data_IF_118935788887
#
_entry.id   IF_118935788887
#
_cell.length_a   1.000
_cell.length_b   1.000
_cell.length_c   1.000
_cell.angle_alpha   90.00
_cell.angle_beta   90.00
_cell.angle_gamma   90.00
#
_symmetry.space_group_name_H-M   'P 1'
#
loop_
_entity.id
_entity.type
_entity.pdbx_description
1 polymer ?
#
# COMPACT_ATOMS: atom_id res chain seq x y z
N UNK A 1 -1.51 4.73 15.93
CA UNK A 1 0.05 4.94 15.97
C UNK A 1 0.38 6.33 15.22
N UNK A 2 1.16 7.28 15.07
CA UNK A 2 1.34 8.39 14.66
C UNK A 2 2.49 8.50 13.73
N UNK A 3 2.02 8.80 12.67
CA UNK A 3 3.62 9.16 11.88
C UNK A 3 4.60 10.50 11.77
N UNK A 4 3.63 10.94 12.41
CA UNK A 4 4.61 12.75 13.30
C UNK A 4 4.16 13.96 11.76
N UNK A 5 5.50 14.01 11.63
CA UNK A 5 5.85 14.94 10.19
C UNK A 5 6.68 14.41 9.19
N UNK A 6 6.33 12.93 9.13
CA UNK A 6 6.83 11.63 8.40
C UNK A 6 5.72 11.71 6.63
N UNK A 7 6.58 11.36 5.64
CA UNK A 7 5.32 11.29 4.60
C UNK A 7 5.12 9.48 4.16
N UNK A 8 4.72 9.43 5.76
CA UNK A 8 4.81 7.58 5.31
C UNK A 8 3.19 7.21 5.43
N UNK A 9 1.97 7.96 5.32
CA UNK A 9 0.74 7.83 5.32
C UNK A 9 0.37 6.54 4.69
N UNK A 10 1.22 6.09 3.77
CA UNK A 10 0.44 4.88 2.69
C UNK A 10 1.42 3.68 3.57
N UNK A 11 2.64 3.27 4.11
CA UNK A 11 2.77 2.88 5.29
C UNK A 11 2.20 2.69 6.07
N UNK A 12 1.76 3.37 6.81
CA UNK A 12 0.58 3.49 8.40
C UNK A 12 -0.46 2.64 7.29
N UNK A 13 -1.00 3.12 6.69
CA UNK A 13 -2.17 2.81 5.62
C UNK A 13 -2.41 1.29 5.48
N UNK A 14 -1.26 0.55 4.67
CA UNK A 14 -1.18 -0.07 4.08
C UNK A 14 -1.08 -1.51 5.15
N UNK A 15 -0.34 -1.33 6.13
CA UNK A 15 0.20 -2.08 7.55
C UNK A 15 -1.44 -2.14 8.55
N UNK A 16 -2.04 -1.11 8.60
CA UNK A 16 -3.21 -0.45 8.92
C UNK A 16 -4.04 -1.50 8.92
N UNK A 17 -4.45 -1.64 7.39
CA UNK A 17 -4.91 -2.35 6.52
C UNK A 17 -4.74 -3.91 6.75
N UNK A 18 -3.91 -4.31 6.29
CA UNK A 18 -3.24 -5.82 6.48
C UNK A 18 -3.49 -6.15 8.33
N UNK A 19 -3.08 -5.72 9.29
CA UNK A 19 -3.40 -5.74 10.69
C UNK A 19 -4.93 -6.06 10.63
N UNK A 20 -6.07 -5.05 10.17
CA UNK A 20 -7.46 -5.36 10.37
C UNK A 20 -7.87 -6.37 9.49
N UNK A 21 -7.34 -7.14 8.17
CA UNK A 21 -7.90 -8.53 7.85
C UNK A 21 -7.32 -9.49 7.92
N UNK A 22 -5.96 -9.16 8.48
CA UNK A 22 -5.63 -10.58 9.78
C UNK A 22 -6.38 -10.59 10.71
N UNK A 23 -6.32 -9.72 11.51
CA UNK A 23 -7.73 -10.11 13.02
C UNK A 23 -8.82 -10.18 12.83
N UNK A 24 -9.28 -9.84 11.29
CA UNK A 24 -10.79 -10.18 10.95
C UNK A 24 -10.65 -11.76 10.86
N UNK A 25 -9.99 -12.35 9.59
CA UNK A 25 -9.84 -14.17 9.80
C UNK A 25 -8.95 -14.72 10.98
N UNK A 26 -8.40 -14.11 12.08
CA UNK A 26 -7.60 -14.54 13.04
C UNK A 26 -7.94 -13.97 14.43
N UNK A 27 -9.79 -14.28 14.48
CA UNK A 27 -10.44 -13.37 16.02
C UNK A 27 -9.50 -13.75 17.25
N UNK A 28 -9.18 -13.10 17.75
CA UNK A 28 -8.08 -12.87 19.11
C UNK A 28 -6.58 -12.73 19.06
N UNK A 29 -6.24 -12.64 17.97
CA UNK A 29 -4.51 -12.58 17.07
C UNK A 29 -4.49 -10.48 17.49
N UNK A 30 -3.45 -10.52 18.13
CA UNK A 30 -2.77 -9.64 18.47
C UNK A 30 -1.97 -9.00 17.67
N UNK A 31 -2.30 -8.82 16.31
CA UNK A 31 -0.88 -8.99 15.07
C UNK A 31 -0.24 -7.36 15.11
N UNK A 32 0.60 -6.86 15.77
CA UNK A 32 1.05 -5.58 15.50
C UNK A 32 2.32 -5.13 14.16
N UNK A 33 2.27 -4.93 12.85
CA UNK A 33 3.48 -4.85 12.43
C UNK A 33 4.17 -3.54 12.37
N UNK A 34 5.66 -3.71 11.83
CA UNK A 34 6.19 -3.19 12.14
C UNK A 34 6.90 -1.80 11.08
N UNK A 35 6.61 -0.67 11.19
CA UNK A 35 6.18 0.56 10.26
C UNK A 35 7.96 0.84 9.96
N UNK A 36 9.05 0.82 10.76
CA UNK A 36 10.16 1.24 10.80
C UNK A 36 10.50 0.06 9.91
N UNK A 37 10.43 -0.98 9.89
CA UNK A 37 11.16 -1.94 9.05
C UNK A 37 10.50 -2.12 7.39
N UNK A 38 9.43 -1.56 7.16
CA UNK A 38 8.62 -1.62 6.07
C UNK A 38 9.09 0.11 5.78
N UNK A 39 10.12 0.79 6.10
CA UNK A 39 10.73 2.03 5.87
C UNK A 39 11.86 2.08 5.65
N UNK A 40 12.29 0.93 6.46
CA UNK A 40 14.05 0.94 6.11
C UNK A 40 14.11 -0.31 4.44
N UNK A 41 12.97 -0.97 3.82
CA UNK A 41 12.64 -1.60 2.74
C UNK A 41 12.70 -0.70 1.38
N UNK A 42 11.68 0.53 2.29
CA UNK A 42 11.50 1.77 0.90
C UNK A 42 12.73 2.42 0.77
N UNK A 43 12.95 2.51 1.64
CA UNK A 43 14.36 3.47 1.34
C UNK A 43 15.64 3.17 0.86
N UNK A 44 15.71 1.66 1.19
CA UNK A 44 16.72 0.64 0.49
C UNK A 44 16.56 0.75 -1.15
N UNK A 45 14.86 0.53 -1.80
CA UNK A 45 14.51 0.05 -2.65
C UNK A 45 14.73 1.62 -3.67
N UNK A 46 14.31 2.76 -2.53
CA UNK A 46 14.68 3.44 -3.91
C UNK A 46 16.19 4.03 -4.23
N UNK A 47 17.08 3.72 -3.20
CA UNK A 47 18.83 4.12 -3.27
C UNK A 47 18.75 2.91 -4.16
N UNK A 48 18.28 1.44 -4.30
CA UNK A 48 18.73 0.60 -4.91
C UNK A 48 18.23 0.88 -6.84
N UNK A 49 17.26 1.73 -6.96
CA UNK A 49 16.56 2.09 -8.22
C UNK A 49 17.37 3.27 -9.29
N UNK A 50 17.83 4.35 -7.77
CA UNK A 50 18.64 5.33 -8.19
C UNK A 50 20.20 4.96 -8.65
N UNK A 51 20.55 3.90 -8.03
CA UNK A 51 21.96 3.38 -8.45
C UNK A 51 21.43 2.51 -9.72
N UNK A 52 20.92 2.15 -10.07
CA UNK A 52 20.41 1.82 -11.38
C UNK A 52 19.82 2.82 -12.61
N UNK A 53 19.69 4.54 -12.45
CA UNK A 53 20.04 4.95 -12.61
C UNK A 53 18.50 5.78 -13.27
N UNK A 54 17.32 5.32 -11.96
CA UNK A 54 16.50 5.98 -12.10
C UNK A 54 15.75 7.28 -11.62
N UNK A 55 15.24 8.36 -12.21
CA UNK A 55 15.22 9.63 -11.88
C UNK A 55 13.95 9.28 -10.46
N UNK A 56 14.57 9.37 -9.50
CA UNK A 56 13.44 9.49 -8.39
C UNK A 56 13.84 10.43 -7.50
N UNK A 57 12.68 10.50 -6.67
CA UNK A 57 12.97 11.71 -5.57
C UNK A 57 13.29 10.76 -4.34
N UNK A 58 13.66 11.22 -3.39
CA UNK A 58 13.88 10.68 -1.90
C UNK A 58 13.08 10.68 -0.93
N UNK A 59 12.08 11.66 -1.24
CA UNK A 59 10.90 11.88 -0.36
C UNK A 59 10.07 10.67 -0.21
N UNK A 60 9.69 10.62 1.13
CA UNK A 60 8.71 8.98 1.95
C UNK A 60 7.36 8.69 1.22
N UNK A 61 7.08 9.32 0.19
CA UNK A 61 6.18 9.34 -0.43
C UNK A 61 5.90 7.52 -0.96
N UNK A 62 5.04 7.56 -1.21
CA UNK A 62 4.82 5.91 -2.20
C UNK A 62 3.03 5.43 -2.44
N UNK A 63 2.94 4.11 -3.03
CA UNK A 63 1.59 3.39 -3.37
C UNK A 63 1.69 2.67 -2.40
N UNK A 64 0.54 2.27 -1.80
CA UNK A 64 -0.29 1.21 -1.33
C UNK A 64 0.31 -0.71 -1.77
N UNK A 65 0.24 -0.88 -2.83
CA UNK A 65 0.71 -1.31 -4.17
C UNK A 65 2.11 -1.80 -3.91
N UNK A 66 3.00 -0.93 -3.62
CA UNK A 66 4.24 -0.57 -3.80
C UNK A 66 4.92 -1.38 -2.41
N UNK A 67 3.75 -1.17 -1.42
CA UNK A 67 4.07 -1.48 -0.04
C UNK A 67 3.80 -3.27 -0.30
N UNK A 68 3.18 -3.23 -0.67
CA UNK A 68 2.81 -4.92 -0.88
C UNK A 68 4.04 -5.76 -1.55
N UNK A 69 4.36 -5.02 -2.76
CA UNK A 69 5.63 -5.77 -3.50
C UNK A 69 6.56 -5.72 -2.25
N UNK A 70 7.42 -4.46 -1.67
CA UNK A 70 8.39 -4.68 -0.55
C UNK A 70 8.26 -5.83 0.17
N UNK A 71 6.83 -5.67 1.08
CA UNK A 71 6.29 -7.45 1.90
C UNK A 71 7.01 -8.49 1.29
N UNK A 72 6.52 -8.40 -0.06
CA UNK A 72 6.74 -9.98 -0.73
C UNK A 72 8.28 -10.41 -0.69
N UNK A 73 8.70 -9.10 -1.01
CA UNK A 73 10.19 -9.29 -1.44
C UNK A 73 10.78 -9.76 0.27
N UNK A 74 10.75 -9.03 0.76
CA UNK A 74 11.60 -8.93 2.38
C UNK A 74 11.04 -9.46 3.36
N UNK A 75 9.49 -9.72 3.50
CA UNK A 75 8.92 -10.06 4.68
C UNK A 75 8.01 -9.07 5.70
N UNK A 76 8.00 -9.69 6.64
CA UNK A 76 7.11 -8.50 7.81
C UNK A 76 7.90 -8.60 9.17
N UNK A 77 7.92 -7.60 10.09
CA UNK A 77 8.05 -7.79 11.10
C UNK A 77 7.11 -7.37 12.24
N UNK A 78 7.16 -7.90 13.61
CA UNK A 78 6.20 -7.53 14.43
C UNK A 78 7.07 -6.05 14.95
N UNK A 79 5.80 -5.46 15.32
CA UNK A 79 6.76 -3.90 15.56
C UNK A 79 7.38 -3.93 17.03
N UNK A 80 7.54 -4.74 17.94
CA UNK A 80 8.25 -5.00 18.64
C UNK A 80 9.55 -5.49 18.76
N UNK A 81 9.83 -5.95 17.44
CA UNK A 81 11.33 -6.79 16.94
C UNK A 81 11.98 -6.07 16.40
N UNK A 82 11.55 -4.73 16.16
CA UNK A 82 12.04 -3.67 15.11
C UNK A 82 12.05 -2.02 15.58
N UNK A 83 12.92 -1.52 15.70
CA UNK A 83 12.60 0.17 15.86
C UNK A 83 11.22 0.33 15.02
N UNK A 84 11.04 1.89 15.42
CA UNK A 84 9.76 2.97 15.00
C UNK A 84 10.60 3.15 13.66
N UNK A 85 9.80 4.00 13.13
CA UNK A 85 10.05 5.20 11.87
C UNK A 85 11.20 6.22 12.74
N UNK A 86 11.68 6.57 11.85
CA UNK A 86 12.57 7.36 11.96
C UNK A 86 12.56 8.49 11.17
N UNK A 87 12.86 9.59 11.47
CA UNK A 87 13.33 10.91 10.30
C UNK A 87 14.41 10.44 9.07
N UNK A 88 14.08 10.25 8.19
CA UNK A 88 14.56 10.01 6.62
C UNK A 88 15.61 11.01 6.67
N UNK A 89 15.47 11.95 6.59
CA UNK A 89 16.77 13.14 5.91
C UNK A 89 18.22 13.00 6.60
N UNK A 90 17.60 12.63 7.27
CA UNK A 90 19.55 12.22 8.10
C UNK A 90 20.38 10.72 7.55
N UNK A 91 19.22 9.71 7.19
CA UNK A 91 19.89 8.57 6.63
C UNK A 91 19.70 9.14 5.43
N UNK A 92 18.93 9.48 4.44
CA UNK A 92 19.38 9.84 3.19
C UNK A 92 20.50 10.63 2.68
N UNK A 93 20.65 12.12 3.68
CA UNK A 93 22.24 12.44 3.86
C UNK A 93 23.41 11.82 4.06
N UNK A 94 23.16 10.73 4.84
CA UNK A 94 24.23 10.02 4.92
C UNK A 94 24.92 8.60 4.07
N UNK A 95 23.41 8.05 3.50
CA UNK A 95 23.56 7.08 2.53
C UNK A 95 24.31 7.71 1.09
N UNK A 96 23.18 9.35 0.83
CA UNK A 96 23.84 9.92 -0.85
C UNK A 96 25.56 10.42 -0.38
N UNK A 97 25.87 10.39 0.75
CA UNK A 97 27.41 11.20 0.99
C UNK A 97 28.61 9.65 0.63
N UNK A 98 27.79 8.64 1.62
CA UNK A 98 28.57 7.35 1.36
C UNK A 98 28.51 6.99 -0.45
N UNK A 99 27.50 7.15 -0.63
CA UNK A 99 27.71 6.12 -2.16
C UNK A 99 28.54 7.24 -3.35
N UNK A 100 28.32 8.47 -3.29
CA UNK A 100 28.99 9.48 -3.77
C UNK A 100 30.55 9.22 -3.97
N UNK A 101 30.97 8.18 -2.84
CA UNK A 101 32.48 7.43 -2.73
C UNK A 101 32.88 6.79 -3.72
N UNK A 102 31.97 6.06 -4.81
CA UNK A 102 32.09 5.03 -5.61
C UNK A 102 31.35 4.93 -7.35
N UNK A 103 32.18 4.56 -7.75
CA UNK A 103 31.83 4.90 -9.29
C UNK A 103 31.06 3.83 -9.70
N UNK A 104 31.67 2.53 -9.26
CA UNK A 104 31.02 1.07 -9.61
C UNK A 104 29.61 0.71 -8.87
N UNK A 105 28.71 0.29 -9.93
CA UNK A 105 27.16 -0.13 -9.10
C UNK A 105 27.34 -1.17 -7.88
N UNK A 106 28.50 -1.89 -8.07
CA UNK A 106 28.51 -3.05 -7.21
C UNK A 106 28.80 -2.44 -6.01
N UNK A 107 29.89 -1.74 -5.93
CA UNK A 107 30.68 -0.77 -4.44
C UNK A 107 29.21 -0.08 -3.60
N UNK A 108 28.51 0.59 -5.20
CA UNK A 108 27.43 1.35 -4.36
C UNK A 108 25.97 0.33 -4.07
N UNK A 109 26.08 -1.18 -4.27
CA UNK A 109 25.12 -1.58 -3.25
C UNK A 109 25.13 -2.37 -1.52
N UNK A 110 26.51 -2.83 -2.17
CA UNK A 110 27.45 -2.89 -0.66
C UNK A 110 27.53 -1.77 0.09
N UNK A 111 27.73 -0.88 -0.48
CA UNK A 111 28.01 0.89 0.80
C UNK A 111 26.96 1.21 0.90
N UNK A 112 25.61 1.15 0.37
CA UNK A 112 24.12 0.80 0.65
C UNK A 112 23.71 0.31 1.69
N UNK A 113 23.99 -1.03 1.58
CA UNK A 113 23.47 -2.14 2.63
C UNK A 113 24.43 -1.86 3.97
N UNK A 114 25.69 -1.51 3.79
CA UNK A 114 26.43 -1.23 4.80
C UNK A 114 26.15 0.29 5.74
N UNK A 115 25.71 0.99 5.23
CA UNK A 115 24.91 2.84 5.69
C UNK A 115 23.99 2.52 6.60
N UNK A 116 23.21 1.58 5.32
CA UNK A 116 21.32 1.51 6.25
C UNK A 116 21.58 0.66 7.51
N UNK A 117 22.66 -0.16 7.53
CA UNK A 117 22.73 -1.42 8.55
C UNK A 117 23.57 -0.54 10.03
N UNK A 118 24.42 0.52 9.55
CA UNK A 118 25.18 1.54 10.18
C UNK A 118 24.04 2.37 11.02
N UNK A 119 23.03 3.03 10.85
CA UNK A 119 22.31 4.09 10.74
C UNK A 119 21.22 3.21 11.63
N UNK A 120 20.23 2.08 10.42
CA UNK A 120 19.15 1.60 11.15
C UNK A 120 19.37 0.42 11.75
N UNK A 121 20.21 -0.20 12.06
CA UNK A 121 20.61 -1.65 12.42
C UNK A 121 20.01 -2.65 11.34
N UNK A 122 20.34 -3.79 11.63
CA UNK A 122 19.71 -4.77 10.74
C UNK A 122 18.37 -5.61 11.33
N UNK A 123 17.97 -5.71 10.60
CA UNK A 123 16.77 -6.59 10.80
C UNK A 123 16.82 -7.63 11.43
N UNK A 124 15.72 -8.29 12.29
CA UNK A 124 15.89 -9.58 12.59
C UNK A 124 15.77 -10.69 11.76
N UNK A 125 16.59 -12.20 11.92
CA UNK A 125 16.08 -13.14 11.21
C UNK A 125 14.62 -13.97 11.50
N UNK A 126 14.56 -13.47 12.82
CA UNK A 126 13.05 -14.33 13.09
C UNK A 126 12.55 -13.07 13.97
N UNK A 127 10.71 -13.33 14.18
CA UNK A 127 9.78 -12.38 14.13
C UNK A 127 8.67 -13.18 15.08
N UNK A 128 8.06 -12.21 15.63
CA UNK A 128 7.19 -12.75 16.34
C UNK A 128 5.69 -12.51 15.89
N UNK A 129 4.98 -13.54 16.03
CA UNK A 129 3.20 -13.72 16.19
C UNK A 129 2.74 -14.67 16.76
N UNK A 130 2.27 -13.67 18.13
CA UNK A 130 1.26 -14.52 18.74
C UNK A 130 1.67 -15.18 19.94
N UNK A 131 2.65 -14.94 20.25
CA UNK A 131 3.64 -15.72 21.02
C UNK A 131 4.57 -16.71 20.38
N UNK A 132 4.84 -17.03 19.07
CA UNK A 132 5.87 -17.87 18.33
C UNK A 132 6.66 -17.24 17.68
N UNK A 133 8.06 -17.66 17.13
CA UNK A 133 8.84 -17.64 16.68
C UNK A 133 8.51 -17.96 15.09
N UNK A 134 8.59 -16.97 14.02
CA UNK A 134 8.54 -17.38 12.43
C UNK A 134 9.77 -16.41 11.99
N UNK A 135 9.49 -16.93 10.55
CA UNK A 135 10.45 -15.70 9.66
C UNK A 135 9.67 -14.60 9.27
N UNK A 136 10.45 -13.66 9.11
CA UNK A 136 9.82 -12.68 8.22
C UNK A 136 8.46 -12.53 6.65
N UNK A 137 9.27 -13.64 6.38
CA UNK A 137 8.89 -14.20 4.77
C UNK A 137 7.18 -15.36 5.36
N UNK A 138 7.78 -16.04 6.50
CA UNK A 138 6.49 -17.05 6.93
C UNK A 138 4.59 -15.67 7.41
N UNK A 139 6.16 -14.73 8.13
CA UNK A 139 4.41 -13.56 8.80
C UNK A 139 3.66 -13.01 7.38
N UNK A 140 4.42 -12.53 6.59
CA UNK A 140 4.16 -12.09 4.94
C UNK A 140 3.30 -12.73 4.78
N UNK A 141 3.58 -14.29 4.10
CA UNK A 141 2.81 -15.19 3.57
C UNK A 141 1.60 -15.27 4.21
N UNK A 142 1.43 -15.37 5.62
CA UNK A 142 0.01 -15.68 6.72
C UNK A 142 -0.88 -14.26 6.55
N UNK A 143 -0.23 -12.89 6.59
CA UNK A 143 -0.76 -12.12 6.47
C UNK A 143 -1.35 -11.63 5.17
N UNK A 144 -0.82 -11.46 4.13
CA UNK A 144 -0.99 -11.43 2.65
C UNK A 144 -1.86 -12.33 2.25
N UNK A 145 -1.77 -13.83 2.84
CA UNK A 145 -3.16 -14.69 3.15
C UNK A 145 -3.08 -15.33 1.30
N UNK A 146 -1.76 -15.27 0.33
CA UNK A 146 -2.20 -15.28 -0.88
C UNK A 146 -3.24 -14.93 -2.05
N UNK A 147 -3.31 -14.01 -1.52
CA UNK A 147 -4.26 -12.80 -2.06
C UNK A 147 -3.42 -11.97 -3.01
N UNK A 148 -4.32 -11.41 -4.11
CA UNK A 148 -3.72 -10.49 -5.12
C UNK A 148 -4.50 -8.85 -4.89
N UNK A 149 -3.54 -8.13 -4.55
CA UNK A 149 -3.95 -6.31 -4.27
C UNK A 149 -3.67 -6.14 -5.89
N UNK A 150 -4.30 -4.81 -5.80
CA UNK A 150 -4.69 -4.04 -7.00
C UNK A 150 -5.02 -2.71 -6.65
N UNK A 151 -4.71 -1.79 -7.27
CA UNK A 151 -4.59 -0.34 -6.85
C UNK A 151 -5.33 0.23 -8.49
N UNK A 152 -6.45 1.02 -7.86
CA UNK A 152 -7.48 1.66 -8.56
C UNK A 152 -7.56 3.00 -8.53
N UNK A 153 -6.84 3.55 -9.61
CA UNK A 153 -7.18 5.20 -9.86
C UNK A 153 -8.02 5.74 -10.43
N UNK A 154 -8.40 6.74 -9.81
CA UNK A 154 -9.64 7.75 -10.37
C UNK A 154 -9.09 7.97 -11.97
N UNK A 155 -10.29 7.62 -12.94
CA UNK A 155 -9.43 8.12 -14.48
C UNK A 155 -9.96 9.58 -14.47
N UNK A 156 -9.38 10.32 -14.59
CA UNK A 156 -9.65 11.78 -14.33
C UNK A 156 -9.85 12.53 -16.26
N UNK A 157 -9.41 11.17 -17.15
CA UNK A 157 -9.55 12.05 -18.83
C UNK A 157 -10.70 11.18 -19.43
N UNK A 158 -11.44 10.09 -18.55
CA UNK A 158 -12.29 9.10 -18.77
C UNK A 158 -11.54 8.16 -19.51
N UNK A 159 -10.54 7.49 -19.55
CA UNK A 159 -9.77 6.94 -20.05
C UNK A 159 -9.60 5.60 -18.91
N UNK A 160 -10.54 4.41 -19.50
CA UNK A 160 -9.90 3.26 -17.92
C UNK A 160 -9.46 1.88 -18.46
N UNK A 161 -9.07 1.47 -18.09
CA UNK A 161 -8.03 0.18 -18.12
C UNK A 161 -6.74 0.54 -17.62
N UNK A 162 -6.50 -0.31 -17.75
CA UNK A 162 -4.19 -0.48 -16.84
C UNK A 162 -3.91 0.34 -17.86
N UNK A 163 -3.14 1.19 -16.80
CA UNK A 163 -2.05 2.02 -17.01
C UNK A 163 -0.54 1.75 -16.23
N UNK A 164 -0.06 3.31 -16.36
CA UNK A 164 1.02 2.89 -14.92
C UNK A 164 0.71 3.95 -14.40
N UNK A 165 1.26 3.99 -13.33
CA UNK A 165 0.53 4.69 -12.13
C UNK A 165 0.99 6.53 -11.97
N UNK A 166 0.29 7.03 -11.65
CA UNK A 166 0.43 8.24 -12.13
C UNK A 166 1.45 8.85 -10.82
N UNK A 167 1.89 8.20 -10.15
CA UNK A 167 2.66 8.31 -9.23
C UNK A 167 4.27 8.80 -9.63
N UNK A 168 4.47 10.04 -10.08
CA UNK A 168 6.24 9.95 -10.62
C UNK A 168 7.29 9.44 -10.17
N UNK A 169 6.75 8.74 -8.94
CA UNK A 169 7.92 7.96 -8.09
C UNK A 169 7.82 6.47 -7.87
N UNK A 170 6.36 5.82 -8.67
CA UNK A 170 6.04 4.70 -8.59
C UNK A 170 7.07 3.88 -9.60
N UNK A 171 7.32 2.52 -9.15
CA UNK A 171 8.36 1.37 -10.11
C UNK A 171 7.89 1.74 -11.51
N UNK A 172 9.05 1.56 -12.86
CA UNK A 172 7.91 1.45 -14.00
C UNK A 172 7.59 0.66 -14.21
N UNK A 173 7.38 -0.63 -13.74
CA UNK A 173 6.64 -1.71 -14.03
C UNK A 173 5.34 -1.71 -12.72
N UNK A 174 5.15 -0.64 -11.99
CA UNK A 174 3.79 -0.40 -11.10
C UNK A 174 2.58 -0.31 -12.20
N UNK A 175 1.53 -0.90 -12.15
CA UNK A 175 0.18 -0.97 -12.81
C UNK A 175 -0.86 -0.56 -12.47
N UNK A 176 -1.57 0.55 -12.63
CA UNK A 176 -2.84 0.70 -11.63
C UNK A 176 -3.83 0.54 -12.74
N UNK A 177 -5.05 0.33 -12.07
CA UNK A 177 -6.23 0.28 -12.85
C UNK A 177 -6.81 1.14 -12.94
N UNK A 178 -7.21 2.36 -13.96
CA UNK A 178 -8.39 3.53 -14.05
C UNK A 178 -9.51 3.33 -14.15
N UNK A 179 -10.55 3.52 -13.25
CA UNK A 179 -11.74 3.40 -13.01
C UNK A 179 -12.33 4.47 -13.20
N UNK A 180 -13.86 4.58 -13.21
CA UNK A 180 -14.55 5.69 -12.70
C UNK A 180 -14.84 5.84 -11.09
N UNK A 181 -15.35 7.15 -10.51
CA UNK A 181 -16.02 7.59 -9.43
C UNK A 181 -16.95 5.94 -8.78
N UNK A 182 -17.94 5.97 -9.25
CA UNK A 182 -18.79 5.02 -9.28
C UNK A 182 -18.57 3.43 -9.00
N UNK A 183 -17.28 2.34 -9.70
CA UNK A 183 -16.63 1.93 -10.29
C UNK A 183 -16.06 1.72 -8.56
N UNK A 184 -15.07 2.76 -8.21
CA UNK A 184 -14.49 3.08 -7.17
C UNK A 184 -15.15 2.67 -5.95
N UNK A 185 -16.20 3.53 -5.56
CA UNK A 185 -17.24 3.00 -4.65
C UNK A 185 -17.26 1.81 -4.44
N UNK A 186 -17.86 1.31 -5.58
CA UNK A 186 -18.33 0.07 -5.62
C UNK A 186 -17.22 -0.76 -4.99
N UNK A 187 -16.22 -0.44 -5.25
CA UNK A 187 -15.02 -1.83 -4.79
C UNK A 187 -15.08 -1.57 -3.26
N UNK A 188 -14.94 -0.46 -2.72
CA UNK A 188 -14.65 -0.03 -1.45
C UNK A 188 -15.99 -1.04 -0.88
N UNK A 189 -17.33 -0.91 -1.56
CA UNK A 189 -18.39 -1.71 -0.60
C UNK A 189 -18.05 -2.94 -0.90
N UNK A 190 -18.05 -3.60 -1.94
CA UNK A 190 -17.88 -5.08 -2.30
C UNK A 190 -16.59 -5.56 -1.35
N UNK A 191 -15.81 -4.51 -0.67
CA UNK A 191 -14.71 -5.00 -0.33
C UNK A 191 -14.97 -5.12 1.58
N UNK A 192 -16.04 -4.21 1.86
CA UNK A 192 -15.87 -4.38 3.44
C UNK A 192 -17.54 -5.37 3.40
N UNK A 193 -18.06 -5.52 2.57
CA UNK A 193 -19.33 -6.55 2.47
C UNK A 193 -18.53 -7.46 2.50
N UNK A 194 -17.55 -8.23 1.64
CA UNK A 194 -16.23 -9.56 2.65
C UNK A 194 -16.01 -9.48 3.61
N UNK A 195 -15.80 -8.56 4.82
CA UNK A 195 -14.68 -7.99 5.88
C UNK A 195 -13.85 -7.60 6.05
N UNK A 196 -13.46 -7.13 4.56
CA UNK A 196 -11.76 -6.40 4.38
C UNK A 196 -11.80 -4.95 4.46
N UNK A 197 -11.19 -4.44 4.83
CA UNK A 197 -10.55 -3.17 5.11
C UNK A 197 -9.70 -2.78 3.72
N UNK A 198 -9.52 -1.74 3.22
CA UNK A 198 -8.62 -1.11 2.39
C UNK A 198 -8.14 -0.28 2.39
N UNK A 199 -7.32 0.62 1.85
CA UNK A 199 -6.32 1.58 1.75
C UNK A 199 -7.19 2.58 0.91
N UNK A 200 -7.46 3.99 1.06
CA UNK A 200 -8.10 4.85 0.60
C UNK A 200 -6.52 5.95 0.38
N UNK A 201 -6.80 6.57 -0.76
CA UNK A 201 -6.28 7.50 -0.85
C UNK A 201 -6.63 9.16 -1.45
N UNK A 202 -5.86 10.14 -0.99
CA UNK A 202 -6.26 11.44 -1.72
C UNK A 202 -5.32 11.64 -2.12
N UNK A 203 -5.33 13.04 -2.84
CA UNK A 203 -3.60 13.27 -3.48
C UNK A 203 -2.32 13.91 -2.70
N UNK A 204 -2.91 13.33 -1.25
CA UNK A 204 -1.71 13.93 -0.24
C UNK A 204 -1.85 12.83 0.94
N UNK A 205 -2.71 12.43 0.95
CA UNK A 205 -3.16 11.12 2.26
C UNK A 205 -3.47 9.80 2.15
N UNK A 206 -3.11 8.90 2.47
CA UNK A 206 -3.97 7.71 2.84
C UNK A 206 -4.21 7.48 4.06
N UNK A 207 -4.91 6.65 4.03
CA UNK A 207 -5.98 5.96 5.42
C UNK A 207 -6.55 4.60 5.14
N UNK A 208 -7.02 3.75 6.11
CA UNK A 208 -8.05 2.59 5.65
C UNK A 208 -9.55 3.19 6.50
N UNK A 209 -10.02 2.47 5.03
CA UNK A 209 -12.02 2.32 5.52
C UNK A 209 -11.86 0.64 6.17
N UNK A 210 -12.27 0.33 7.32
CA UNK A 210 -12.65 -0.74 7.70
C UNK A 210 -14.34 -0.55 8.11
N UNK A 211 -15.31 -0.35 8.04
CA UNK A 211 -16.72 -0.06 8.05
C UNK A 211 -16.92 0.46 7.42
N UNK A 212 -18.57 0.37 7.47
CA UNK A 212 -19.66 1.76 7.78
C UNK A 212 -20.88 1.84 7.94
N UNK A 213 -21.72 2.77 7.68
CA UNK A 213 -22.73 2.68 7.79
C UNK A 213 -23.45 2.83 6.20
N UNK A 214 -24.66 2.53 6.90
CA UNK A 214 -25.95 2.53 4.66
C UNK A 214 -27.12 2.76 5.36
N UNK A 215 -27.69 3.21 4.55
CA UNK A 215 -29.21 3.50 5.08
C UNK A 215 -29.59 2.20 3.97
N UNK A 216 -31.24 2.17 4.19
CA UNK A 216 -31.93 1.39 3.99
C UNK A 216 -31.91 0.36 2.44
N UNK A 217 -31.64 1.42 1.54
CA UNK A 217 -31.45 0.91 0.17
C UNK A 217 -29.52 0.44 -0.07
N UNK A 218 -29.10 0.49 0.47
CA UNK A 218 -27.66 0.25 0.43
C UNK A 218 -26.99 1.41 0.36
N UNK A 219 -27.02 1.96 0.35
CA UNK A 219 -26.47 3.83 0.21
C UNK A 219 -25.58 3.95 1.34
N UNK A 220 -23.77 4.00 1.31
CA UNK A 220 -23.21 4.32 2.36
C UNK A 220 -23.65 6.07 2.81
N UNK A 221 -23.82 5.96 3.78
CA UNK A 221 -24.10 7.52 5.10
C UNK A 221 -22.46 8.06 5.62
N UNK A 222 -21.70 6.84 5.60
CA UNK A 222 -20.78 6.97 6.84
C UNK A 222 -19.56 6.02 6.49
N UNK A 223 -18.03 6.57 6.75
CA UNK A 223 -17.28 5.06 6.77
C UNK A 223 -16.91 5.26 8.18
N UNK A 224 -16.07 4.23 8.75
CA UNK A 224 -15.10 4.34 9.73
C UNK A 224 -13.69 3.90 9.36
N UNK A 225 -13.29 5.32 9.65
CA UNK A 225 -11.54 4.97 9.27
C UNK A 225 -10.50 4.83 10.64
N UNK A 226 -9.80 4.35 9.90
CA UNK A 226 -8.22 4.28 10.77
C UNK A 226 -7.50 5.08 10.21
N UNK A 227 -6.48 5.95 10.54
CA UNK A 227 -5.45 7.23 10.24
C UNK A 227 -4.43 7.09 10.88
N UNK A 228 -3.01 7.22 10.23
CA UNK A 228 -1.63 7.88 10.95
C UNK A 228 -1.94 9.15 11.46
N UNK A 229 -2.80 10.04 11.57
CA UNK A 229 -2.81 11.21 12.22
C UNK A 229 -4.28 11.17 13.23
N UNK A 230 -3.64 12.06 14.21
CA UNK A 230 -4.82 12.35 14.93
C UNK A 230 -6.43 12.96 14.16
N UNK A 231 -7.49 12.44 14.82
CA UNK A 231 -8.13 11.88 15.82
C UNK A 231 -7.80 9.79 15.94
N UNK A 232 -6.82 9.62 14.82
CA UNK A 232 -6.50 8.26 14.53
C UNK A 232 -7.52 6.79 14.30
N UNK A 233 -8.93 7.33 14.97
CA UNK A 233 -10.21 6.50 14.59
C UNK A 233 -11.53 7.41 14.64
N UNK A 234 -11.83 7.55 13.93
CA UNK A 234 -12.96 8.56 13.35
C UNK A 234 -13.99 7.99 12.17
N UNK A 235 -15.43 8.71 12.58
CA UNK A 235 -16.19 8.49 11.31
C UNK A 235 -16.25 9.97 10.39
N UNK A 236 -16.28 9.32 9.06
CA UNK A 236 -16.66 10.43 8.21
C UNK A 236 -17.64 10.21 6.98
N UNK A 237 -17.91 11.34 6.73
CA UNK A 237 -20.08 11.04 5.77
C UNK A 237 -18.71 10.58 4.20
N UNK A 238 -19.88 9.62 3.41
CA UNK A 238 -19.45 9.25 2.73
C UNK A 238 -19.30 10.19 1.61
N UNK A 239 -20.29 11.05 1.66
CA UNK A 239 -19.45 12.35 0.74
C UNK A 239 -18.51 13.33 0.95
N UNK A 240 -18.28 13.35 2.10
CA UNK A 240 -16.44 13.78 1.64
C UNK A 240 -15.30 12.78 1.35
N UNK A 241 -15.67 11.72 2.22
CA UNK A 241 -14.76 10.54 1.53
C UNK A 241 -14.91 10.42 -0.13
N UNK A 242 -15.84 10.28 -0.54
CA UNK A 242 -15.96 10.43 -2.54
C UNK A 242 -15.26 11.18 -2.52
N UNK A 243 -15.90 12.95 -2.06
CA UNK A 243 -15.15 14.23 -2.99
C UNK A 243 -13.66 13.85 -2.41
N UNK A 244 -12.98 13.26 -2.05
CA UNK A 244 -11.61 13.12 -1.94
C UNK A 244 -10.78 11.94 -2.50
N UNK A 245 -11.65 10.98 -3.12
CA UNK A 245 -11.08 9.98 -3.32
C UNK A 245 -10.45 10.04 -4.75
N UNK A 246 -8.83 9.77 -4.60
CA UNK A 246 -7.98 9.83 -5.68
C UNK A 246 -7.80 8.35 -6.18
N UNK A 247 -7.60 7.32 -5.16
CA UNK A 247 -7.03 5.82 -5.09
C UNK A 247 -7.92 5.01 -4.22
N UNK A 248 -7.96 3.55 -4.29
CA UNK A 248 -8.04 3.15 -3.48
C UNK A 248 -7.57 1.42 -3.60
N UNK A 249 -6.86 0.72 -2.32
CA UNK A 249 -6.35 -0.78 -2.58
C UNK A 249 -7.24 -1.20 -2.24
N UNK A 250 -7.34 -2.30 -2.85
CA UNK A 250 -8.52 -3.75 -2.35
C UNK A 250 -7.67 -5.00 -3.17
N UNK A 251 -8.16 -6.00 -1.99
CA UNK A 251 -7.96 -7.39 -2.88
C UNK A 251 -8.72 -7.95 -3.84
N UNK A 252 -8.07 -8.67 -4.67
CA UNK A 252 -8.83 -8.48 -6.08
C UNK A 252 -8.96 -10.48 -6.30
N UNK A 253 -9.83 -10.99 -6.82
CA UNK A 253 -9.87 -12.56 -7.15
C UNK A 253 -9.11 -12.42 -8.63
N UNK A 254 -8.58 -13.39 -8.46
CA UNK A 254 -7.94 -13.97 -9.75
C UNK A 254 -8.57 -14.11 -11.21
N UNK A 255 -9.48 -14.35 -10.95
CA UNK A 255 -11.09 -14.66 -11.91
C UNK A 255 -11.90 -13.01 -12.15
N UNK A 256 -11.53 -12.01 -11.73
CA UNK A 256 -12.10 -11.11 -11.72
C UNK A 256 -11.27 -10.24 -12.67
N UNK A 257 -10.01 -10.93 -13.05
CA UNK A 257 -8.97 -10.07 -14.32
C UNK A 257 -9.33 -10.38 -15.47
N UNK A 258 -10.31 -11.79 -15.83
CA UNK A 258 -10.79 -12.34 -16.94
C UNK A 258 -11.38 -11.92 -17.62
N UNK A 259 -12.93 -11.48 -17.12
CA UNK A 259 -14.45 -11.15 -17.12
C UNK A 259 -14.61 -9.53 -18.12
N UNK A 260 -13.43 -8.76 -18.06
CA UNK A 260 -14.23 -7.84 -18.44
C UNK A 260 -13.72 -7.40 -20.53
N UNK A 261 -12.99 -8.44 -20.78
CA UNK A 261 -12.68 -8.35 -21.98
C UNK A 261 -14.11 -9.07 -22.97
N UNK A 262 -14.90 -7.96 -23.24
CA UNK A 262 -15.92 -8.69 -24.21
C UNK A 262 -17.28 -8.99 -24.33
N UNK A 263 -18.27 -8.28 -23.82
CA UNK A 263 -19.35 -8.35 -24.76
C UNK A 263 -19.75 -7.21 -25.46
N UNK A 264 -19.32 -6.52 -26.58
CA UNK A 264 -19.71 -5.85 -27.73
C UNK A 264 -21.50 -7.05 -27.48
N UNK A 265 -22.71 -6.41 -27.47
CA UNK A 265 -24.07 -6.52 -27.87
C UNK A 265 -23.50 -6.80 -29.77
N UNK A 266 -23.61 -7.68 -30.33
CA UNK A 266 -23.88 -7.89 -31.36
C UNK A 266 -25.18 -6.82 -32.03
N UNK A 267 -25.20 -6.11 -32.91
CA UNK A 267 -25.94 -5.23 -33.34
C UNK A 267 -27.07 -6.57 -33.87
N UNK A 268 -28.17 -6.58 -33.39
CA UNK A 268 -29.31 -7.56 -34.25
C UNK A 268 -29.76 -6.62 -35.36
N UNK A 269 -29.87 -7.42 -37.07
CA UNK A 269 -30.09 -7.04 -37.94
C UNK A 269 -31.41 -6.78 -37.48
N UNK A 270 -31.89 -5.49 -37.65
CA UNK A 270 -32.99 -5.13 -38.23
C UNK A 270 -33.91 -5.56 -40.02
N UNK A 271 -34.37 -6.61 -40.01
CA UNK A 271 -35.07 -6.72 -41.39
C UNK A 271 -35.14 -5.46 -42.09
N UNK A 272 -35.42 -5.87 -43.15
CA UNK A 272 -36.05 -4.17 -44.14
C UNK A 272 -37.04 -4.72 -44.95
N UNK A 273 -37.65 -3.70 -45.43
CA UNK A 273 -38.83 -4.04 -45.58
C UNK A 273 -39.22 -4.37 -47.09
#
# INVERSE_FOLDING_TARGET
>A
MDQGDSDLCWVFATLSMLETNYMVRHPGSKIALSRGALQVDSIADRFRRRIRGEPLSLEDGGLAVEAIVLIRQNGLLDQNDFHDVVDPEPVFSSVEGKLAAYENPADKHKALDDELRANLGAPPKMTHLDGGKISPGQLARGVLDGKTWTEFDLSRDGVEGWGPSHDPDARPETRVRYVGLDEMIDLIHRSLARGEAVVWGSVDHALVIYGGDYDASGKPLSYLIKDSLPPYIYRASAETIHAMLNDVTVTTQPDSMARTTSTRPDAAALPRP
#
